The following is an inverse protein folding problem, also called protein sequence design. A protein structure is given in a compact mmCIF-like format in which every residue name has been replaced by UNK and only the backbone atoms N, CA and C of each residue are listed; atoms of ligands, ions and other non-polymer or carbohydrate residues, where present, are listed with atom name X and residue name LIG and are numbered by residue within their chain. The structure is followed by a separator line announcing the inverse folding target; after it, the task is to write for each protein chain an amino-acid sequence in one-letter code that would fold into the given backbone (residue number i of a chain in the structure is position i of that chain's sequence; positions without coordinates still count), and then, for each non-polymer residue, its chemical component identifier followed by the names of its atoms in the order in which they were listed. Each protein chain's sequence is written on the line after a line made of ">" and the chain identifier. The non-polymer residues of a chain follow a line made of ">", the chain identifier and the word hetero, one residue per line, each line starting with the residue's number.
data_IF_558044961609
#
_entry.id   IF_558044961609
#
_cell.length_a   1.000
_cell.length_b   1.000
_cell.length_c   1.000
_cell.angle_alpha   90.00
_cell.angle_beta   90.00
_cell.angle_gamma   90.00
#
_symmetry.space_group_name_H-M   'P 1'
#
loop_
_entity.id
_entity.type
_entity.pdbx_description
1 polymer ?
#
# COMPACT_ATOMS: atom_id res chain seq x y z
N UNK A 1 -52.49 -9.30 35.11
CA UNK A 1 -51.00 -8.27 35.03
C UNK A 1 -50.07 -9.62 34.83
N UNK A 2 -50.70 -10.31 33.39
CA UNK A 2 -49.58 -10.69 32.45
C UNK A 2 -50.17 -10.91 31.21
N UNK A 3 -49.35 -10.93 30.33
CA UNK A 3 -49.39 -11.11 28.79
C UNK A 3 -48.96 -10.09 28.02
N UNK A 4 -49.17 -8.83 28.56
CA UNK A 4 -49.17 -7.48 27.52
C UNK A 4 -47.92 -7.04 27.94
N UNK A 5 -46.71 -8.07 28.73
CA UNK A 5 -45.40 -6.85 28.91
C UNK A 5 -44.41 -7.67 28.39
N UNK A 6 -44.63 -8.56 27.67
CA UNK A 6 -43.60 -9.89 27.26
C UNK A 6 -43.56 -9.39 24.88
N UNK A 7 -44.90 -8.96 24.69
CA UNK A 7 -44.89 -8.66 23.44
C UNK A 7 -44.26 -7.14 23.22
N UNK A 8 -44.54 -6.40 24.05
CA UNK A 8 -44.06 -5.41 23.61
C UNK A 8 -42.10 -5.56 23.80
N UNK A 9 -41.42 -6.12 24.33
CA UNK A 9 -39.95 -6.49 24.25
C UNK A 9 -39.68 -7.34 22.99
N UNK A 10 -40.42 -8.02 22.47
CA UNK A 10 -40.26 -9.17 21.50
C UNK A 10 -39.93 -7.76 19.81
N UNK A 11 -41.18 -7.43 19.98
CA UNK A 11 -41.37 -6.16 18.92
C UNK A 11 -40.46 -5.28 18.96
N UNK A 12 -39.90 -5.00 20.33
CA UNK A 12 -38.91 -4.03 20.12
C UNK A 12 -37.24 -4.79 19.58
N UNK A 13 -37.21 -5.92 20.17
CA UNK A 13 -36.05 -6.43 19.14
C UNK A 13 -36.13 -7.20 17.64
N UNK A 14 -37.42 -6.98 17.21
CA UNK A 14 -37.42 -7.24 15.83
C UNK A 14 -38.14 -6.31 15.40
N UNK A 15 -38.21 -5.21 15.69
CA UNK A 15 -38.27 -3.68 15.34
C UNK A 15 -36.84 -3.28 15.93
N UNK A 16 -35.73 -3.44 15.55
CA UNK A 16 -34.21 -3.04 16.02
C UNK A 16 -34.41 -3.82 13.99
N UNK A 17 -34.89 -3.13 12.97
CA UNK A 17 -34.62 -2.94 11.82
C UNK A 17 -33.37 -2.18 11.06
N UNK A 18 -32.12 -3.02 10.79
CA UNK A 18 -32.00 -2.93 9.48
C UNK A 18 -31.63 -1.43 9.18
N UNK A 19 -31.91 -0.34 10.12
CA UNK A 19 -31.22 0.98 9.44
C UNK A 19 -29.44 1.37 9.98
N UNK A 20 -28.41 1.22 9.06
CA UNK A 20 -27.24 1.80 9.26
C UNK A 20 -26.98 2.42 10.48
N UNK A 21 -26.17 1.03 11.58
CA UNK A 21 -26.38 0.93 13.21
C UNK A 21 -24.59 1.36 13.53
N UNK A 22 -24.11 2.78 12.96
CA UNK A 22 -23.32 2.59 13.59
C UNK A 22 -22.92 1.73 15.22
N UNK A 23 -22.75 0.99 15.67
CA UNK A 23 -21.66 0.54 17.15
C UNK A 23 -21.00 1.13 17.20
N UNK A 24 -20.76 2.33 17.75
CA UNK A 24 -19.99 2.99 18.25
C UNK A 24 -19.53 2.19 19.66
N UNK A 25 -18.50 1.44 19.59
CA UNK A 25 -17.98 1.31 20.62
C UNK A 25 -16.99 2.80 20.35
N UNK A 26 -16.46 2.88 22.01
CA UNK A 26 -16.11 4.73 21.68
C UNK A 26 -14.75 4.95 20.78
N UNK A 27 -13.76 3.49 20.46
CA UNK A 27 -12.60 3.85 19.46
C UNK A 27 -12.83 3.00 18.38
N UNK A 28 -13.81 2.43 17.77
CA UNK A 28 -13.74 1.42 16.66
C UNK A 28 -15.21 2.10 15.75
N UNK A 29 -15.03 2.04 14.49
CA UNK A 29 -16.15 2.46 13.72
C UNK A 29 -16.40 1.01 13.31
N UNK A 30 -17.57 0.61 13.70
CA UNK A 30 -18.35 -0.74 13.09
C UNK A 30 -19.26 -0.32 11.83
N UNK A 31 -18.92 -0.86 11.00
CA UNK A 31 -19.74 -0.15 9.32
C UNK A 31 -20.18 -1.75 9.13
N UNK A 32 -21.62 -1.80 9.23
CA UNK A 32 -22.05 -2.92 8.89
C UNK A 32 -23.52 -2.83 7.71
N UNK A 33 -22.91 -3.36 6.60
CA UNK A 33 -24.21 -3.85 5.78
C UNK A 33 -24.08 -4.82 4.40
N UNK A 34 -24.91 -5.34 3.93
CA UNK A 34 -25.43 -6.50 3.49
C UNK A 34 -24.10 -7.13 2.80
N UNK A 35 -23.33 -6.64 2.01
CA UNK A 35 -22.17 -6.55 1.37
C UNK A 35 -20.67 -6.75 1.76
N UNK A 36 -20.55 -5.47 2.46
CA UNK A 36 -19.22 -5.03 3.53
C UNK A 36 -19.49 -4.80 4.84
N UNK A 37 -18.53 -5.71 5.39
CA UNK A 37 -18.13 -5.55 6.82
C UNK A 37 -16.99 -4.84 7.41
N UNK A 38 -16.94 -4.11 7.66
CA UNK A 38 -15.62 -3.34 8.30
C UNK A 38 -15.59 -3.02 9.65
N UNK A 39 -14.53 -3.20 10.16
CA UNK A 39 -14.09 -2.74 11.75
C UNK A 39 -12.45 -2.00 11.51
N UNK A 40 -13.16 -0.19 11.88
CA UNK A 40 -11.63 0.58 11.59
C UNK A 40 -11.82 1.13 12.78
N UNK A 41 -10.15 1.63 13.08
CA UNK A 41 -10.05 2.42 14.24
C UNK A 41 -10.15 3.84 14.01
N UNK A 42 -11.29 4.46 14.81
CA UNK A 42 -11.60 6.26 14.53
C UNK A 42 -10.68 7.26 14.97
N UNK A 43 -9.62 6.52 16.26
CA UNK A 43 -9.24 7.71 16.86
C UNK A 43 -7.53 7.98 16.12
N UNK A 44 -7.62 9.05 16.07
CA UNK A 44 -6.29 9.98 15.11
C UNK A 44 -5.67 11.05 15.71
N UNK A 45 -6.74 11.57 17.64
CA UNK A 45 -6.40 12.69 17.79
C UNK A 45 -6.04 12.35 19.08
N UNK A 46 -6.58 12.23 20.02
CA UNK A 46 -6.19 12.03 21.22
C UNK A 46 -6.29 11.15 22.51
N UNK A 47 -5.64 9.65 21.79
CA UNK A 47 -4.84 8.71 22.62
C UNK A 47 -3.52 9.06 22.77
N UNK A 48 -2.86 9.96 23.08
CA UNK A 48 -0.76 10.08 23.21
C UNK A 48 -0.86 9.13 24.33
N UNK A 49 -1.48 8.55 25.40
CA UNK A 49 -0.64 7.66 25.99
C UNK A 49 -1.23 6.23 26.22
N UNK A 50 -0.76 5.36 26.16
CA UNK A 50 -1.45 4.06 27.01
C UNK A 50 -2.54 3.75 26.00
N UNK A 51 -2.30 2.22 25.36
CA UNK A 51 -2.53 1.28 25.72
C UNK A 51 -2.12 0.10 24.71
N UNK A 52 -1.42 -1.06 25.00
CA UNK A 52 -1.78 -2.27 24.40
C UNK A 52 -2.93 -2.05 23.62
N UNK A 53 -3.75 -2.90 23.05
CA UNK A 53 -4.91 -3.11 22.97
C UNK A 53 -5.80 -3.62 24.17
N UNK A 54 -6.43 -2.74 24.94
CA UNK A 54 -6.75 -3.31 26.15
C UNK A 54 -7.46 -4.68 26.02
N UNK A 55 -7.19 -5.50 27.08
CA UNK A 55 -8.50 -6.71 26.97
C UNK A 55 -9.83 -6.41 26.77
N UNK A 56 -10.38 -5.56 27.21
CA UNK A 56 -11.79 -5.36 26.88
C UNK A 56 -11.74 -4.46 25.08
N UNK A 57 -11.19 -4.03 24.57
CA UNK A 57 -11.46 -3.71 23.45
C UNK A 57 -10.93 -4.99 22.36
N UNK A 58 -10.05 -5.84 22.61
CA UNK A 58 -9.60 -7.01 22.43
C UNK A 58 -11.43 -8.05 22.54
N UNK A 59 -11.48 -8.15 23.54
CA UNK A 59 -12.94 -8.93 23.18
C UNK A 59 -14.03 -8.40 22.75
N UNK A 60 -14.52 -6.80 22.57
CA UNK A 60 -15.05 -6.02 21.71
C UNK A 60 -15.24 -6.37 20.23
N UNK A 61 -13.57 -6.30 19.85
CA UNK A 61 -13.69 -7.23 18.65
C UNK A 61 -13.83 -8.70 18.23
N UNK A 62 -13.86 -9.81 18.95
CA UNK A 62 -14.09 -10.86 19.05
C UNK A 62 -15.48 -11.25 19.40
N UNK A 63 -16.07 -10.53 20.00
CA UNK A 63 -17.51 -10.75 20.35
C UNK A 63 -18.26 -9.92 18.85
N UNK A 64 -17.67 -9.19 18.19
CA UNK A 64 -18.23 -8.49 16.83
C UNK A 64 -17.71 -9.46 15.72
N UNK A 65 -16.42 -10.31 15.84
CA UNK A 65 -16.05 -11.09 14.19
C UNK A 65 -17.10 -12.50 14.84
N UNK A 66 -17.26 -12.70 15.69
CA UNK A 66 -18.07 -13.94 16.35
C UNK A 66 -19.96 -13.60 15.74
N UNK A 67 -20.20 -12.27 15.78
CA UNK A 67 -21.21 -11.74 15.31
C UNK A 67 -21.38 -11.66 13.80
N UNK A 68 -20.43 -11.37 12.92
CA UNK A 68 -20.50 -10.78 11.92
C UNK A 68 -19.92 -12.64 11.21
N UNK A 69 -19.16 -13.29 11.23
CA UNK A 69 -19.25 -14.99 10.43
C UNK A 69 -20.48 -15.42 9.85
N UNK A 70 -20.86 -15.96 11.25
CA UNK A 70 -22.31 -16.56 10.96
C UNK A 70 -22.72 -16.09 10.01
N UNK A 71 -23.13 -15.04 10.01
CA UNK A 71 -24.22 -13.68 9.10
C UNK A 71 -23.85 -13.96 7.53
N UNK A 72 -22.05 -14.67 7.09
CA UNK A 72 -22.24 -15.03 5.56
C UNK A 72 -21.86 -13.69 4.50
N UNK A 73 -21.11 -12.78 5.00
CA UNK A 73 -20.77 -11.70 4.42
C UNK A 73 -19.98 -11.88 3.14
N UNK A 74 -20.01 -11.24 2.46
CA UNK A 74 -19.06 -11.34 1.08
C UNK A 74 -17.54 -10.77 1.63
N UNK A 75 -17.29 -9.41 2.31
CA UNK A 75 -16.37 -8.81 2.20
C UNK A 75 -15.80 -8.90 3.86
N UNK A 76 -15.05 -8.83 4.33
CA UNK A 76 -14.80 -8.79 5.56
C UNK A 76 -13.44 -7.96 5.88
N UNK A 77 -13.40 -6.70 6.37
CA UNK A 77 -12.50 -5.99 6.42
C UNK A 77 -11.94 -5.60 7.74
N UNK A 78 -11.08 -6.08 8.31
CA UNK A 78 -10.36 -5.94 9.94
C UNK A 78 -9.40 -5.04 9.44
N UNK A 79 -9.48 -3.45 9.98
CA UNK A 79 -8.45 -2.69 9.74
C UNK A 79 -8.51 -2.01 11.28
N UNK A 80 -7.37 -2.73 11.67
CA UNK A 80 -6.90 -2.28 13.14
C UNK A 80 -5.42 -1.57 13.20
N UNK A 81 -5.40 -0.76 12.37
CA UNK A 81 -4.32 -0.06 12.09
C UNK A 81 -4.12 1.07 13.25
N UNK A 82 -3.33 1.24 14.61
CA UNK A 82 -3.38 2.11 14.72
C UNK A 82 -1.45 2.89 14.76
N UNK A 83 -1.61 4.21 14.90
CA UNK A 83 -0.42 5.00 14.53
C UNK A 83 0.83 4.29 15.46
N UNK A 84 0.45 3.90 17.05
CA UNK A 84 1.32 3.71 18.45
C UNK A 84 1.82 1.91 18.67
N UNK A 85 2.85 2.02 19.00
CA UNK A 85 3.33 0.58 19.19
C UNK A 85 2.45 0.35 20.39
N UNK A 86 2.17 -1.06 20.14
CA UNK A 86 1.48 -1.83 21.58
C UNK A 86 1.75 -3.40 20.47
N UNK A 87 1.05 -4.36 21.15
CA UNK A 87 0.81 -5.66 20.98
C UNK A 87 -0.46 -5.34 19.97
N UNK A 88 -0.06 -6.21 18.93
CA UNK A 88 -1.22 -6.39 17.81
C UNK A 88 -2.40 -7.55 18.19
N UNK A 89 -3.60 -7.03 18.02
CA UNK A 89 -4.58 -7.80 18.40
C UNK A 89 -4.22 -9.22 18.11
N UNK A 90 -4.37 -10.22 18.50
CA UNK A 90 -4.53 -11.30 18.47
C UNK A 90 -5.83 -12.20 18.04
N UNK A 91 -6.39 -13.12 17.14
CA UNK A 91 -7.99 -13.72 17.14
C UNK A 91 -7.50 -14.32 18.51
N UNK A 92 -8.93 -14.45 19.33
CA UNK A 92 -8.76 -15.51 20.19
C UNK A 92 -9.35 -16.86 20.11
N UNK A 93 -9.10 -17.81 20.88
CA UNK A 93 -9.39 -19.31 20.21
C UNK A 93 -10.84 -19.66 20.37
N UNK A 94 -11.89 -18.66 20.63
CA UNK A 94 -13.20 -18.92 20.05
C UNK A 94 -13.69 -18.40 18.85
N UNK A 95 -13.28 -16.77 17.91
CA UNK A 95 -12.96 -16.11 17.16
C UNK A 95 -11.89 -16.85 15.89
N UNK A 96 -11.19 -17.49 16.20
CA UNK A 96 -10.17 -18.46 15.81
C UNK A 96 -11.20 -19.92 15.29
N UNK A 97 -12.33 -20.26 16.23
CA UNK A 97 -13.16 -21.34 16.09
C UNK A 97 -14.17 -21.30 15.01
N UNK A 98 -14.78 -19.70 15.05
CA UNK A 98 -15.57 -19.14 13.83
C UNK A 98 -15.29 -19.28 12.38
N UNK A 99 -13.87 -19.49 12.41
CA UNK A 99 -13.34 -19.29 11.09
C UNK A 99 -13.37 -21.05 11.10
N UNK A 100 -12.72 -21.95 11.62
CA UNK A 100 -12.96 -22.96 11.41
C UNK A 100 -13.91 -24.08 11.63
N UNK A 101 -15.18 -23.61 12.64
CA UNK A 101 -15.96 -24.70 12.74
C UNK A 101 -16.99 -24.45 11.43
N UNK A 102 -17.11 -25.21 11.07
CA UNK A 102 -18.39 -25.12 9.74
C UNK A 102 -19.55 -26.16 11.16
N UNK A 103 -20.42 -25.22 11.51
CA UNK A 103 -21.01 -25.79 12.63
C UNK A 103 -22.26 -26.41 12.02
N UNK A 104 -22.69 -27.42 11.28
CA UNK A 104 -23.24 -28.08 11.84
C UNK A 104 -25.02 -27.24 10.81
N UNK A 105 -25.19 -26.79 9.67
CA UNK A 105 -26.22 -25.33 9.21
C UNK A 105 -25.45 -25.76 7.65
N UNK A 106 -26.09 -26.36 6.58
CA UNK A 106 -25.45 -25.98 5.00
C UNK A 106 -25.29 -24.42 5.28
N UNK A 107 -24.05 -23.87 4.56
CA UNK A 107 -23.66 -22.63 3.85
C UNK A 107 -23.29 -21.66 5.05
N UNK A 108 -22.09 -21.59 5.70
CA UNK A 108 -20.74 -20.36 5.93
C UNK A 108 -21.01 -20.02 4.55
N UNK A 109 -21.26 -18.77 4.18
CA UNK A 109 -20.53 -18.08 3.02
C UNK A 109 -19.83 -17.00 3.39
N UNK A 110 -18.48 -18.05 3.33
CA UNK A 110 -17.25 -17.17 3.50
C UNK A 110 -17.03 -15.73 2.41
N UNK A 111 -16.37 -15.17 2.90
CA UNK A 111 -16.30 -14.12 2.06
C UNK A 111 -15.56 -13.95 1.17
N UNK A 112 -15.64 -13.63 -0.22
CA UNK A 112 -15.15 -13.58 -1.59
C UNK A 112 -13.95 -12.60 -1.18
N UNK A 113 -13.94 -11.60 0.02
CA UNK A 113 -13.02 -10.91 -0.04
C UNK A 113 -12.59 -10.70 1.82
N UNK A 114 -11.43 -11.06 2.13
CA UNK A 114 -10.81 -11.23 3.28
C UNK A 114 -9.52 -10.04 3.77
N UNK A 115 -9.40 -9.17 4.33
CA UNK A 115 -8.75 -8.17 4.84
C UNK A 115 -8.39 -7.63 6.05
N UNK A 116 -7.09 -8.07 6.41
CA UNK A 116 -6.43 -8.42 7.87
C UNK A 116 -5.53 -7.18 7.96
N UNK A 117 -5.47 -6.34 9.02
CA UNK A 117 -4.46 -4.79 8.91
C UNK A 117 -4.14 -4.81 10.53
N UNK A 118 -3.29 -4.77 10.63
CA UNK A 118 -2.80 -4.94 12.29
C UNK A 118 -3.47 -6.46 13.25
N UNK A 119 -3.75 -7.10 12.12
CA UNK A 119 -4.09 -8.56 13.14
C UNK A 119 -3.26 -9.66 12.88
N UNK A 120 -3.32 -10.70 14.33
CA UNK A 120 -2.09 -11.32 14.39
C UNK A 120 -2.76 -12.77 13.95
N UNK A 121 -2.61 -12.95 12.77
CA UNK A 121 -2.87 -14.31 12.45
C UNK A 121 -1.89 -15.54 12.10
N UNK A 122 -2.35 -17.01 12.72
CA UNK A 122 -1.23 -18.01 12.06
C UNK A 122 -1.37 -18.60 10.72
N UNK A 123 -0.60 -19.04 10.38
CA UNK A 123 -0.22 -19.49 8.77
C UNK A 123 -1.34 -20.90 8.59
N UNK A 124 -1.46 -21.63 9.70
CA UNK A 124 -2.89 -22.73 9.83
C UNK A 124 -3.91 -22.14 9.49
N UNK A 125 -4.41 -21.04 10.36
CA UNK A 125 -5.90 -20.50 10.11
C UNK A 125 -6.28 -20.10 8.44
N UNK A 126 -4.68 -18.92 7.94
CA UNK A 126 -4.90 -18.91 6.55
C UNK A 126 -5.10 -19.63 5.61
N UNK A 127 -4.18 -21.23 5.51
CA UNK A 127 -4.04 -22.37 4.99
C UNK A 127 -5.82 -22.59 5.09
N UNK A 128 -6.03 -22.84 6.47
CA UNK A 128 -7.69 -23.23 6.60
C UNK A 128 -8.60 -22.63 5.83
N UNK A 129 -8.46 -21.19 5.78
CA UNK A 129 -9.57 -20.18 4.76
C UNK A 129 -9.23 -20.78 3.49
N UNK A 130 -8.16 -20.74 3.06
CA UNK A 130 -8.07 -21.04 1.59
C UNK A 130 -8.77 -22.50 1.26
N UNK A 131 -8.51 -23.32 2.20
CA UNK A 131 -8.79 -24.22 1.46
C UNK A 131 -10.18 -24.93 1.67
N UNK A 132 -10.93 -24.13 3.32
CA UNK A 132 -12.11 -24.03 2.82
C UNK A 132 -13.41 -22.90 2.53
N UNK A 133 -12.74 -22.30 2.32
CA UNK A 133 -13.10 -20.73 1.28
C UNK A 133 -13.02 -21.03 -0.29
N UNK A 134 -14.21 -21.80 -1.38
CA UNK A 134 -13.64 -22.06 -2.31
C UNK A 134 -14.37 -20.31 -2.81
N UNK A 135 -14.87 -19.73 -2.72
CA UNK A 135 -15.68 -18.39 -3.14
C UNK A 135 -14.20 -17.41 -2.61
N UNK A 136 -13.54 -17.19 -2.24
CA UNK A 136 -12.81 -16.37 -1.65
C UNK A 136 -11.89 -16.01 -3.11
N UNK A 137 -11.95 -14.60 -3.43
CA UNK A 137 -10.88 -14.21 -4.55
C UNK A 137 -9.90 -12.96 -4.02
N UNK A 138 -9.93 -12.60 -3.01
CA UNK A 138 -9.04 -11.60 -2.51
C UNK A 138 -8.46 -11.73 -1.07
N UNK A 139 -7.53 -12.07 -0.88
CA UNK A 139 -6.75 -12.04 0.58
C UNK A 139 -5.65 -11.33 0.39
N UNK A 140 -5.85 -9.93 1.73
CA UNK A 140 -5.11 -8.82 2.32
C UNK A 140 -4.77 -9.62 3.15
N UNK A 141 -3.43 -9.39 3.33
CA UNK A 141 -2.68 -9.19 5.19
C UNK A 141 -1.35 -8.14 5.12
N UNK A 142 -2.00 -7.50 5.82
CA UNK A 142 -0.90 -6.35 6.26
C UNK A 142 -0.60 -6.42 7.86
N UNK A 143 0.84 -6.51 8.20
CA UNK A 143 1.61 -6.16 9.30
C UNK A 143 1.01 -7.38 10.49
N UNK A 144 1.18 -8.88 10.05
CA UNK A 144 0.73 -9.88 10.50
C UNK A 144 2.28 -10.02 11.50
N UNK A 145 2.06 -10.38 12.67
CA UNK A 145 3.44 -11.25 13.46
C UNK A 145 3.40 -12.70 13.75
N UNK A 146 2.36 -13.51 13.57
CA UNK A 146 3.02 -14.46 13.84
C UNK A 146 2.64 -15.73 12.61
N UNK A 147 3.22 -14.73 11.18
CA UNK A 147 3.08 -15.96 9.73
C UNK A 147 4.51 -15.96 9.46
N UNK A 148 4.64 -16.85 9.97
CA UNK A 148 6.28 -17.41 9.20
C UNK A 148 6.68 -18.19 7.71
N UNK A 149 5.84 -19.33 7.59
CA UNK A 149 5.65 -19.74 6.06
C UNK A 149 4.39 -20.19 6.05
N UNK A 150 3.76 -19.63 4.86
CA UNK A 150 2.56 -19.46 4.61
C UNK A 150 2.44 -20.25 2.90
N UNK A 151 1.50 -21.30 2.97
CA UNK A 151 0.91 -22.01 1.77
C UNK A 151 -0.37 -21.46 0.69
N UNK A 152 -0.27 -21.02 -0.13
CA UNK A 152 -1.54 -20.60 -0.88
C UNK A 152 -1.43 -21.12 -2.43
N UNK A 153 -1.73 -22.63 -1.79
CA UNK A 153 -1.97 -23.38 -2.98
C UNK A 153 -3.21 -24.73 -3.13
N UNK A 154 -3.91 -24.06 -4.09
CA UNK A 154 -4.82 -25.06 -4.27
C UNK A 154 -5.41 -24.92 -5.69
N UNK A 155 -5.49 -26.10 -6.71
CA UNK A 155 -5.84 -26.09 -7.81
C UNK A 155 -7.53 -25.85 -8.14
N UNK A 156 -8.69 -25.84 -6.96
CA UNK A 156 -10.07 -25.07 -7.05
C UNK A 156 -10.12 -23.46 -6.18
N UNK A 157 -8.75 -22.75 -6.09
CA UNK A 157 -8.99 -21.49 -5.50
C UNK A 157 -9.05 -20.88 -6.46
N UNK A 158 -10.34 -19.99 -6.38
CA UNK A 158 -10.59 -18.86 -7.26
C UNK A 158 -10.27 -17.43 -6.63
N UNK A 159 -9.11 -17.41 -6.14
CA UNK A 159 -8.04 -16.56 -5.51
C UNK A 159 -7.82 -15.64 -7.01
N UNK A 160 -8.01 -14.07 -6.87
CA UNK A 160 -7.51 -13.91 -7.67
C UNK A 160 -6.56 -12.03 -7.46
N UNK A 161 -7.17 -11.85 -6.13
CA UNK A 161 -6.00 -10.92 -5.62
C UNK A 161 -5.41 -11.71 -4.05
N UNK A 162 -3.89 -11.42 -4.12
CA UNK A 162 -3.17 -11.69 -2.88
C UNK A 162 -2.29 -10.93 -2.74
N UNK A 163 -2.57 -9.82 -1.06
CA UNK A 163 -1.89 -8.88 -1.09
C UNK A 163 -1.58 -9.29 0.38
N UNK A 164 0.17 -9.51 0.45
CA UNK A 164 0.83 -9.84 1.82
C UNK A 164 1.85 -8.04 2.00
N UNK A 165 2.00 -7.41 3.45
CA UNK A 165 2.21 -6.56 3.28
C UNK A 165 3.15 -6.27 5.01
N UNK A 166 4.59 -6.55 4.58
CA UNK A 166 4.83 -5.78 6.32
C UNK A 166 5.00 -7.16 7.32
N UNK A 167 5.04 -8.37 6.73
CA UNK A 167 4.96 -9.60 7.60
C UNK A 167 6.08 -9.61 8.55
N UNK A 168 6.97 -9.52 9.25
CA UNK A 168 7.89 -9.54 9.94
C UNK A 168 8.83 -10.78 9.84
N UNK A 169 8.06 -11.54 10.25
CA UNK A 169 8.42 -13.13 10.64
C UNK A 169 8.36 -14.08 9.80
N UNK A 170 8.00 -13.42 8.29
CA UNK A 170 7.60 -14.22 7.29
C UNK A 170 8.83 -14.83 6.88
N UNK A 171 9.11 -15.80 6.69
CA UNK A 171 10.39 -16.84 5.91
C UNK A 171 10.84 -17.30 4.81
N UNK A 172 8.95 -17.86 4.54
CA UNK A 172 9.07 -18.81 2.94
C UNK A 172 7.55 -18.20 2.47
N UNK A 173 7.38 -18.73 1.47
CA UNK A 173 5.93 -18.14 0.67
C UNK A 173 5.66 -19.06 0.16
N UNK A 174 4.88 -20.05 -0.40
CA UNK A 174 4.45 -20.85 -2.19
C UNK A 174 3.08 -20.36 -2.26
N UNK A 175 3.37 -20.43 -3.36
CA UNK A 175 1.92 -19.88 -4.20
C UNK A 175 1.66 -20.47 -5.65
N UNK A 176 0.66 -21.10 -5.33
CA UNK A 176 0.53 -21.67 -6.72
C UNK A 176 -1.31 -22.23 -6.61
N UNK A 177 -1.77 -20.72 -7.73
CA UNK A 177 -3.47 -20.66 -7.82
C UNK A 177 -3.42 -19.85 -9.26
N UNK A 178 -4.26 -20.83 -10.00
CA UNK A 178 -4.48 -20.62 -11.38
C UNK A 178 -4.84 -19.78 -11.83
N UNK A 179 -5.94 -19.21 -11.21
CA UNK A 179 -7.08 -17.40 -10.90
C UNK A 179 -6.25 -16.25 -10.20
N UNK A 180 -4.97 -16.44 -10.13
CA UNK A 180 -4.22 -15.29 -9.41
C UNK A 180 -4.16 -14.61 -10.37
N UNK A 181 -4.64 -13.34 -10.54
CA UNK A 181 -4.18 -12.31 -11.29
C UNK A 181 -3.37 -11.08 -10.86
N UNK A 182 -3.43 -10.88 -9.58
CA UNK A 182 -2.75 -10.10 -9.00
C UNK A 182 -1.92 -10.71 -7.37
N UNK A 183 -0.21 -10.14 -7.84
CA UNK A 183 0.29 -10.57 -6.39
C UNK A 183 1.14 -9.22 -6.19
N UNK A 184 1.01 -8.99 -4.86
CA UNK A 184 1.32 -7.84 -4.39
C UNK A 184 2.44 -8.57 -3.06
N UNK A 185 3.88 -8.04 -3.17
CA UNK A 185 4.30 -8.62 -1.63
C UNK A 185 5.23 -7.23 -1.28
N UNK A 186 5.35 -6.69 -0.26
CA UNK A 186 6.14 -5.97 0.37
C UNK A 186 6.59 -6.04 1.66
N UNK A 187 8.01 -6.65 1.66
CA UNK A 187 8.19 -7.07 2.81
C UNK A 187 9.98 -7.44 3.31
N UNK A 188 10.40 -8.07 3.60
CA UNK A 188 11.61 -8.27 3.70
C UNK A 188 11.68 -9.52 2.61
N UNK A 189 13.40 -9.77 2.59
CA UNK A 189 13.45 -11.02 1.45
C UNK A 189 13.20 -11.89 1.96
N UNK A 190 12.23 -12.87 1.84
CA UNK A 190 11.97 -14.30 1.53
C UNK A 190 12.22 -15.43 0.63
N UNK A 191 11.80 -16.84 1.04
CA UNK A 191 11.73 -17.82 0.09
C UNK A 191 10.77 -17.67 -0.76
N UNK A 192 10.44 -17.54 -2.23
CA UNK A 192 9.43 -17.44 -3.12
C UNK A 192 9.27 -19.06 -3.30
N UNK A 193 8.20 -19.40 -3.46
CA UNK A 193 8.40 -21.09 -3.98
C UNK A 193 6.81 -20.50 -5.14
N UNK A 194 7.08 -20.29 -6.35
CA UNK A 194 6.18 -20.00 -7.20
C UNK A 194 5.19 -21.19 -8.20
N UNK A 195 4.66 -21.87 -8.04
CA UNK A 195 3.69 -22.73 -8.68
C UNK A 195 2.91 -22.20 -9.77
N UNK A 196 2.19 -22.49 -9.64
CA UNK A 196 1.26 -22.33 -11.30
C UNK A 196 0.43 -21.10 -11.13
N UNK A 197 0.86 -19.91 -11.93
CA UNK A 197 -0.08 -18.76 -11.56
C UNK A 197 -0.45 -18.12 -13.53
N UNK A 198 -0.90 -19.27 -14.04
CA UNK A 198 -1.23 -19.12 -15.71
C UNK A 198 -2.03 -17.79 -15.63
N UNK A 199 -2.89 -16.73 -15.40
CA UNK A 199 -3.34 -15.24 -15.22
C UNK A 199 -2.91 -14.42 -14.76
N UNK A 200 -1.56 -14.44 -13.97
CA UNK A 200 -0.77 -13.25 -13.42
C UNK A 200 -0.54 -12.20 -14.65
N UNK A 201 -1.20 -11.44 -14.56
CA UNK A 201 -0.55 -10.15 -15.22
C UNK A 201 0.21 -8.92 -14.38
N UNK A 202 -0.28 -8.99 -13.22
CA UNK A 202 0.06 -8.04 -12.27
C UNK A 202 1.07 -8.25 -10.73
N UNK A 203 2.29 -7.29 -11.32
CA UNK A 203 3.46 -8.17 -10.05
C UNK A 203 3.69 -7.18 -9.26
N UNK A 204 3.39 -6.92 -8.34
CA UNK A 204 4.30 -5.58 -7.24
C UNK A 204 5.26 -6.07 -5.97
N UNK A 205 6.62 -6.12 -5.77
CA UNK A 205 7.40 -6.50 -5.31
C UNK A 205 8.60 -5.64 -4.50
N UNK A 206 8.90 -6.04 -3.24
CA UNK A 206 9.91 -5.42 -2.59
C UNK A 206 9.61 -5.24 -1.42
N UNK A 207 10.20 -3.88 -1.32
CA UNK A 207 10.03 -3.01 0.20
C UNK A 207 10.98 -3.29 1.15
N UNK A 208 11.58 -3.85 1.62
CA UNK A 208 12.44 -4.78 2.55
C UNK A 208 14.00 -4.08 3.05
N UNK A 209 14.58 -3.22 3.96
CA UNK A 209 15.41 -2.43 4.08
C UNK A 209 16.54 -3.33 3.69
N UNK A 210 17.29 -2.50 2.65
CA UNK A 210 18.52 -3.16 1.77
C UNK A 210 18.18 -3.74 0.93
N UNK A 211 17.04 -4.56 0.13
CA UNK A 211 17.11 -5.07 -0.51
C UNK A 211 16.66 -4.40 -2.46
N UNK A 212 16.74 -4.71 -3.41
CA UNK A 212 16.84 -4.25 -4.74
C UNK A 212 15.77 -4.80 -5.08
N UNK A 213 14.57 -4.97 -4.01
CA UNK A 213 13.08 -6.36 -4.82
C UNK A 213 13.29 -7.28 -5.51
N UNK A 214 14.11 -7.16 -6.62
CA UNK A 214 14.75 -7.89 -8.11
C UNK A 214 14.87 -9.25 -7.92
N UNK A 215 15.53 -9.41 -6.53
CA UNK A 215 15.44 -11.03 -5.90
C UNK A 215 14.72 -11.85 -6.16
N UNK A 216 13.41 -11.37 -6.46
CA UNK A 216 12.56 -11.73 -6.24
C UNK A 216 11.80 -12.54 -7.76
N UNK A 217 12.03 -11.81 -8.81
CA UNK A 217 12.12 -11.64 -10.47
C UNK A 217 12.27 -12.99 -10.63
N UNK A 218 13.40 -13.59 -9.92
CA UNK A 218 13.77 -14.70 -10.63
C UNK A 218 12.89 -15.89 -9.81
N UNK A 219 12.41 -16.07 -9.20
CA UNK A 219 11.36 -16.72 -8.36
C UNK A 219 9.93 -16.63 -9.44
N UNK A 220 9.85 -15.52 -10.14
CA UNK A 220 8.46 -15.79 -11.35
C UNK A 220 9.22 -15.77 -12.40
N UNK A 221 10.58 -16.22 -12.82
CA UNK A 221 11.07 -16.27 -14.36
C UNK A 221 10.51 -17.03 -15.33
N UNK A 222 9.56 -18.14 -14.88
CA UNK A 222 8.65 -19.02 -15.42
C UNK A 222 7.06 -18.00 -16.32
N UNK A 223 6.89 -17.13 -15.70
CA UNK A 223 5.78 -16.31 -15.67
C UNK A 223 6.31 -14.92 -15.76
N UNK A 224 7.34 -14.18 -16.14
CA UNK A 224 7.47 -13.12 -16.24
C UNK A 224 6.98 -12.35 -17.79
N UNK A 225 7.24 -13.92 -18.80
CA UNK A 225 6.54 -13.58 -20.20
C UNK A 225 5.10 -12.83 -20.30
N UNK A 226 4.16 -13.22 -18.66
CA UNK A 226 2.69 -12.43 -19.53
C UNK A 226 2.33 -11.58 -18.18
N UNK A 227 3.41 -10.85 -17.92
CA UNK A 227 3.17 -10.13 -16.71
C UNK A 227 3.01 -8.44 -17.65
N UNK A 228 2.23 -8.12 -17.36
CA UNK A 228 1.33 -6.82 -17.85
C UNK A 228 2.07 -5.30 -17.23
N UNK A 229 1.63 -5.41 -15.72
CA UNK A 229 2.05 -4.55 -14.71
C UNK A 229 3.68 -4.82 -13.62
N UNK A 230 4.35 -4.12 -13.32
CA UNK A 230 5.30 -4.84 -12.49
C UNK A 230 5.52 -3.06 -11.86
N UNK A 231 5.40 -3.23 -10.51
CA UNK A 231 6.02 -2.28 -9.62
C UNK A 231 7.03 -2.80 -8.53
N UNK A 232 8.27 -2.61 -9.04
CA UNK A 232 8.99 -2.67 -7.64
C UNK A 232 9.33 -1.80 -6.75
N UNK A 233 9.23 -1.87 -5.59
CA UNK A 233 10.00 -1.26 -4.23
C UNK A 233 11.08 -1.76 -3.74
N UNK A 234 12.55 -0.55 -4.22
CA UNK A 234 13.68 -0.63 -3.70
C UNK A 234 14.39 -0.37 -2.91
N UNK A 235 15.21 -0.34 -2.16
CA UNK A 235 16.28 0.68 -1.82
C UNK A 235 17.73 0.47 -2.66
N UNK A 236 17.92 1.54 -3.40
CA UNK A 236 18.60 1.71 -4.03
C UNK A 236 20.10 2.50 -3.96
N UNK A 237 21.36 1.26 -3.77
CA UNK A 237 22.24 1.47 -2.91
C UNK A 237 23.60 1.32 -3.72
N UNK A 238 23.35 0.97 -5.10
CA UNK A 238 25.32 0.32 -5.65
C UNK A 238 24.60 0.83 -6.98
N UNK A 239 25.27 1.85 -8.12
CA UNK A 239 25.57 1.62 -9.39
C UNK A 239 25.49 0.95 -10.13
N UNK A 240 25.29 -0.65 -9.81
CA UNK A 240 25.50 -1.83 -10.91
C UNK A 240 24.08 -2.21 -11.47
N UNK A 241 24.07 -2.58 -12.73
CA UNK A 241 23.32 -2.46 -13.59
C UNK A 241 22.42 -3.47 -12.97
N UNK A 242 21.09 -3.58 -12.64
CA UNK A 242 20.23 -4.75 -12.43
C UNK A 242 20.40 -5.55 -13.63
N UNK A 243 20.58 -6.96 -12.84
CA UNK A 243 20.66 -8.23 -14.09
C UNK A 243 18.44 -8.37 -13.97
N UNK A 244 18.09 -8.58 -15.35
CA UNK A 244 16.54 -8.78 -15.58
C UNK A 244 16.73 -9.53 -16.63
N UNK A 245 15.70 -10.58 -16.60
CA UNK A 245 14.82 -11.36 -17.92
C UNK A 245 14.00 -10.84 -18.15
N UNK A 246 14.25 -11.04 -19.72
CA UNK A 246 12.90 -9.93 -20.49
C UNK A 246 11.80 -10.07 -20.32
N UNK A 247 11.22 -8.94 -20.32
CA UNK A 247 9.55 -8.48 -19.71
C UNK A 247 9.22 -8.01 -21.19
N UNK A 248 8.95 -8.93 -22.13
CA UNK A 248 8.13 -8.43 -23.14
C UNK A 248 7.36 -7.98 -23.48
N UNK A 249 6.30 -8.32 -22.24
CA UNK A 249 4.75 -7.75 -22.44
C UNK A 249 4.34 -6.79 -21.60
N UNK A 250 5.55 -6.45 -21.16
CA UNK A 250 5.26 -5.62 -19.87
C UNK A 250 4.77 -3.99 -20.09
N UNK A 251 3.82 -3.67 -19.98
CA UNK A 251 3.20 -2.58 -20.42
C UNK A 251 3.14 -1.22 -19.84
N UNK A 252 3.18 -1.64 -18.26
CA UNK A 252 3.57 -0.45 -17.01
C UNK A 252 4.41 -1.57 -16.54
N UNK A 253 5.63 0.03 -16.22
CA UNK A 253 6.58 -0.37 -15.08
C UNK A 253 6.40 0.80 -14.32
N UNK A 254 6.43 0.59 -12.87
CA UNK A 254 6.78 1.49 -11.64
C UNK A 254 7.83 1.40 -10.76
N UNK A 255 8.22 1.92 -10.59
CA UNK A 255 10.15 2.12 -9.71
C UNK A 255 9.42 3.04 -8.52
N UNK A 256 9.64 2.46 -7.39
CA UNK A 256 9.73 3.27 -6.12
C UNK A 256 10.67 3.00 -5.22
N UNK A 257 11.93 4.50 -5.24
CA UNK A 257 13.42 4.11 -4.77
C UNK A 257 13.25 4.91 -3.85
N UNK A 258 14.23 4.08 -3.12
CA UNK A 258 14.51 4.49 -1.85
C UNK A 258 16.38 4.91 -1.61
N UNK A 259 16.51 6.00 -1.53
CA UNK A 259 18.18 6.24 -1.91
C UNK A 259 18.59 7.10 -0.95
N UNK A 260 19.83 6.40 -0.82
CA UNK A 260 21.06 7.19 -0.08
C UNK A 260 21.90 7.77 -0.75
N UNK A 261 22.66 9.03 -0.40
CA UNK A 261 23.58 10.14 -1.21
C UNK A 261 23.14 10.18 -2.66
N UNK A 262 24.12 10.46 -3.13
CA UNK A 262 24.67 11.19 -4.57
C UNK A 262 24.40 9.70 -5.83
N UNK A 263 23.68 8.63 -5.48
CA UNK A 263 24.11 7.65 -6.53
C UNK A 263 23.19 7.83 -7.78
N UNK A 264 23.75 7.45 -8.93
CA UNK A 264 23.16 7.57 -10.16
C UNK A 264 22.28 6.43 -10.31
N UNK A 265 21.07 7.21 -10.92
CA UNK A 265 19.94 6.05 -11.31
C UNK A 265 20.16 5.59 -13.06
N UNK A 266 21.06 5.84 -13.11
CA UNK A 266 21.18 4.95 -14.71
C UNK A 266 21.30 3.54 -14.62
N UNK A 267 21.54 2.81 -13.55
CA UNK A 267 21.51 1.47 -13.78
C UNK A 267 20.08 0.83 -13.66
N UNK A 268 18.64 1.92 -13.44
CA UNK A 268 17.57 1.52 -13.60
C UNK A 268 17.13 1.15 -14.74
N UNK A 269 18.12 2.06 -16.18
CA UNK A 269 18.07 1.99 -17.43
C UNK A 269 18.00 0.70 -17.95
N UNK A 270 18.18 -0.60 -17.39
CA UNK A 270 18.62 -1.72 -17.67
C UNK A 270 16.95 -2.43 -17.62
N UNK A 271 16.54 -2.42 -16.87
CA UNK A 271 14.70 -2.12 -16.41
C UNK A 271 13.92 -1.92 -17.35
N UNK A 272 14.66 -0.54 -18.39
CA UNK A 272 13.58 -0.08 -19.56
C UNK A 272 14.15 -1.10 -20.44
N UNK A 273 15.47 -1.38 -20.72
CA UNK A 273 15.56 -2.02 -21.97
C UNK A 273 15.24 -3.31 -22.11
N UNK A 274 15.00 -3.93 -20.70
CA UNK A 274 14.21 -5.50 -21.06
C UNK A 274 13.01 -5.50 -20.88
N UNK A 275 12.48 -4.65 -20.96
CA UNK A 275 10.45 -3.79 -21.50
C UNK A 275 10.22 -3.66 -22.72
N UNK A 276 10.47 -4.11 -24.18
CA UNK A 276 10.48 -3.46 -25.22
C UNK A 276 8.96 -2.87 -25.40
N UNK A 277 8.07 -3.43 -24.74
CA UNK A 277 7.08 -3.01 -25.44
C UNK A 277 5.98 -2.00 -23.85
N UNK A 278 7.55 -1.64 -23.32
CA UNK A 278 6.34 -0.46 -22.22
C UNK A 278 6.04 0.77 -22.92
N UNK A 279 4.82 0.76 -22.69
CA UNK A 279 4.10 2.02 -22.66
C UNK A 279 4.10 2.97 -21.39
N UNK A 280 4.05 2.55 -20.45
CA UNK A 280 3.93 3.81 -19.30
C UNK A 280 5.53 3.49 -18.30
N UNK A 281 5.97 4.57 -18.06
CA UNK A 281 6.55 4.51 -16.89
C UNK A 281 6.59 5.63 -15.77
N UNK A 282 6.54 4.98 -14.86
CA UNK A 282 6.22 5.34 -13.73
C UNK A 282 7.33 5.69 -12.42
N UNK A 283 8.24 6.54 -12.42
CA UNK A 283 9.35 6.63 -11.15
C UNK A 283 9.59 7.48 -9.96
N UNK A 284 8.96 6.84 -8.82
CA UNK A 284 8.73 7.71 -7.82
C UNK A 284 9.90 7.65 -6.94
N UNK A 285 10.44 8.80 -6.32
CA UNK A 285 12.01 9.20 -5.58
C UNK A 285 11.21 9.06 -4.04
N UNK A 286 12.42 8.43 -2.91
CA UNK A 286 12.01 9.21 -2.02
C UNK A 286 13.50 9.44 -1.26
N UNK A 287 14.17 10.19 -0.98
CA UNK A 287 15.35 11.06 -1.18
C UNK A 287 15.15 11.26 0.70
N UNK A 288 16.34 10.28 1.39
CA UNK A 288 16.97 11.38 2.90
C UNK A 288 17.88 12.03 2.49
N UNK A 289 17.64 13.51 3.28
CA UNK A 289 18.10 14.52 3.03
C UNK A 289 19.62 15.15 2.75
N UNK A 290 20.45 14.64 2.44
CA UNK A 290 21.80 14.39 2.36
C UNK A 290 22.34 13.77 0.86
N UNK A 291 21.31 14.95 -0.47
CA UNK A 291 22.51 14.88 -1.45
C UNK A 291 23.85 15.77 -1.88
N UNK A 292 24.73 14.93 -2.11
CA UNK A 292 25.85 15.50 -2.20
C UNK A 292 26.17 15.93 -3.76
N UNK A 293 26.33 16.96 -3.72
CA UNK A 293 26.73 17.41 -5.50
C UNK A 293 27.90 16.37 -6.09
N UNK A 294 27.52 15.82 -7.56
CA UNK A 294 28.70 14.70 -8.16
C UNK A 294 28.55 15.35 -9.66
N UNK A 295 29.79 14.94 -10.40
CA UNK A 295 29.36 15.17 -11.64
C UNK A 295 28.51 14.00 -12.67
N UNK A 296 28.02 14.54 -13.43
CA UNK A 296 26.77 13.72 -13.83
C UNK A 296 27.14 12.76 -15.01
N UNK A 297 26.54 11.41 -14.73
CA UNK A 297 26.88 10.53 -15.83
C UNK A 297 25.93 10.70 -16.97
N UNK A 298 26.50 10.21 -18.45
CA UNK A 298 25.77 10.28 -19.80
C UNK A 298 25.97 9.05 -19.76
N UNK A 299 24.50 7.95 -20.12
CA UNK A 299 24.61 7.34 -20.56
C UNK A 299 24.22 7.20 -22.20
N UNK A 300 25.06 5.79 -22.80
CA UNK A 300 24.51 6.31 -25.02
C UNK A 300 22.38 5.87 -24.68
N UNK A 301 21.37 6.70 -24.89
CA UNK A 301 20.40 6.03 -24.88
C UNK A 301 20.57 5.21 -26.05
N UNK A 302 19.33 4.14 -25.59
CA UNK A 302 18.91 3.01 -26.03
C UNK A 302 17.61 3.22 -26.70
N UNK A 303 17.58 3.31 -27.80
CA UNK A 303 15.76 3.47 -27.71
C UNK A 303 14.39 2.87 -27.41
N UNK A 304 13.43 3.43 -26.95
CA UNK A 304 12.25 2.72 -26.58
C UNK A 304 11.01 3.16 -27.26
N UNK A 305 10.34 2.63 -28.15
CA UNK A 305 9.97 2.93 -29.69
C UNK A 305 8.21 2.82 -29.08
N UNK A 306 8.04 2.04 -27.33
CA UNK A 306 6.82 2.11 -27.52
C UNK A 306 6.13 3.15 -26.02
N UNK A 307 7.51 3.28 -25.42
CA UNK A 307 6.67 4.40 -24.27
C UNK A 307 6.45 5.54 -24.54
N UNK A 308 5.35 6.21 -24.09
CA UNK A 308 4.32 7.48 -24.10
C UNK A 308 4.01 7.93 -23.23
N UNK A 309 4.13 6.94 -21.94
CA UNK A 309 3.79 8.41 -20.81
C UNK A 309 4.74 8.05 -19.53
N UNK A 310 5.26 9.24 -19.71
CA UNK A 310 6.31 8.49 -18.43
C UNK A 310 5.87 9.77 -16.81
N UNK A 311 5.66 9.37 -15.78
CA UNK A 311 5.45 10.42 -14.39
C UNK A 311 6.52 9.79 -13.75
N UNK A 312 6.99 10.90 -13.04
CA UNK A 312 8.04 10.92 -12.40
C UNK A 312 7.87 12.12 -11.02
N UNK A 313 7.79 11.18 -9.77
CA UNK A 313 7.58 11.91 -8.90
C UNK A 313 8.85 12.00 -7.84
N UNK A 314 8.14 13.17 -6.94
CA UNK A 314 9.47 13.25 -5.89
C UNK A 314 10.51 14.01 -6.24
N UNK A 315 10.74 15.01 -7.59
CA UNK A 315 11.39 15.43 -8.18
C UNK A 315 12.20 16.84 -7.51
N UNK A 316 13.29 16.53 -7.10
CA UNK A 316 13.98 17.66 -6.43
C UNK A 316 14.35 18.69 -7.76
N UNK A 317 15.39 18.25 -8.79
CA UNK A 317 16.08 19.05 -9.79
C UNK A 317 17.30 18.91 -9.37
N UNK A 318 17.76 17.95 -8.68
CA UNK A 318 19.20 17.70 -9.10
C UNK A 318 20.33 16.92 -9.75
N UNK A 319 21.30 17.11 -10.10
CA UNK A 319 22.24 16.27 -10.71
C UNK A 319 21.47 14.62 -11.01
N UNK A 320 21.11 13.94 -10.08
CA UNK A 320 20.40 12.64 -10.07
C UNK A 320 19.08 12.35 -11.07
N UNK A 321 17.88 13.48 -10.76
CA UNK A 321 16.38 13.54 -11.54
C UNK A 321 17.17 14.00 -12.94
N UNK A 322 17.78 14.85 -12.95
CA UNK A 322 18.56 15.45 -14.21
C UNK A 322 18.83 14.36 -14.79
N UNK A 323 19.78 13.49 -14.90
CA UNK A 323 20.28 12.32 -15.40
C UNK A 323 19.27 11.58 -16.32
N UNK A 324 17.99 11.10 -15.20
CA UNK A 324 17.39 10.11 -15.65
C UNK A 324 16.71 10.29 -16.75
N UNK A 325 15.59 12.36 -16.40
CA UNK A 325 14.96 12.80 -17.16
C UNK A 325 15.43 12.77 -18.66
N UNK A 326 17.02 13.43 -18.21
CA UNK A 326 17.48 13.62 -20.06
C UNK A 326 17.47 12.30 -20.67
N UNK A 327 18.04 11.08 -20.24
CA UNK A 327 18.06 10.06 -20.80
C UNK A 327 16.61 9.27 -21.13
N UNK A 328 15.53 9.62 -20.52
CA UNK A 328 14.28 9.11 -21.15
C UNK A 328 13.96 10.44 -22.01
N UNK A 329 14.44 11.22 -22.28
CA UNK A 329 13.53 12.34 -23.21
C UNK A 329 15.17 11.98 -24.52
N UNK A 330 15.90 11.53 -24.57
CA UNK A 330 16.64 11.35 -25.67
C UNK A 330 16.64 9.51 -26.16
N UNK A 331 16.03 8.62 -24.97
CA UNK A 331 15.92 7.06 -25.24
C UNK A 331 14.41 7.27 -26.35
N UNK A 332 13.18 7.74 -25.28
CA UNK A 332 11.99 7.41 -25.75
C UNK A 332 11.52 8.65 -27.11
N UNK A 333 11.30 7.93 -28.68
CA UNK A 333 11.35 8.07 -30.13
C UNK A 333 9.66 8.40 -29.78
N UNK A 334 8.73 7.94 -28.65
CA UNK A 334 7.04 8.10 -29.52
C UNK A 334 6.80 8.92 -27.69
N UNK A 335 7.58 9.76 -27.01
CA UNK A 335 6.98 10.32 -26.20
C UNK A 335 6.02 11.24 -26.24
N UNK A 336 4.75 11.01 -25.42
CA UNK A 336 3.43 11.84 -26.03
C UNK A 336 3.11 12.92 -25.06
N UNK A 337 3.63 12.33 -23.38
CA UNK A 337 3.24 12.59 -22.22
C UNK A 337 4.48 12.46 -21.22
N UNK A 338 5.00 13.64 -20.33
CA UNK A 338 6.24 13.91 -19.15
C UNK A 338 5.45 14.46 -18.13
N UNK A 339 4.91 13.82 -16.92
CA UNK A 339 4.58 14.34 -15.63
C UNK A 339 6.02 14.45 -14.96
N UNK A 340 6.45 15.80 -14.06
CA UNK A 340 7.18 15.90 -13.15
C UNK A 340 6.72 16.72 -11.84
N UNK A 341 6.53 15.82 -11.18
CA UNK A 341 6.41 16.17 -10.11
C UNK A 341 6.93 16.46 -8.69
N UNK A 342 7.34 17.36 -7.85
CA UNK A 342 8.10 17.71 -6.85
C UNK A 342 7.39 16.84 -5.46
N UNK A 343 6.18 16.08 -5.72
CA UNK A 343 5.26 15.52 -4.40
C UNK A 343 5.95 14.02 -4.61
N UNK A 344 6.44 13.13 -3.86
CA UNK A 344 6.16 11.70 -3.97
C UNK A 344 4.93 11.18 -3.04
N UNK A 345 4.49 10.29 -2.66
CA UNK A 345 3.01 9.29 -2.96
C UNK A 345 3.23 9.39 -0.85
N UNK A 346 3.90 9.91 -0.52
CA UNK A 346 4.02 10.17 0.97
C UNK A 346 3.77 11.85 1.43
N UNK A 347 4.46 12.70 0.86
CA UNK A 347 4.40 13.89 0.73
C UNK A 347 3.56 14.47 0.04
N UNK A 348 2.36 13.89 -0.72
CA UNK A 348 1.51 14.31 -1.27
C UNK A 348 0.05 15.13 -0.19
N UNK A 349 0.57 14.86 0.88
CA UNK A 349 -0.42 16.10 1.53
C UNK A 349 0.48 16.92 2.82
N UNK A 350 1.65 16.97 2.37
CA UNK A 350 2.79 17.76 2.89
C UNK A 350 1.71 19.24 2.41
N UNK A 351 2.46 20.58 3.19
CA UNK A 351 2.35 22.02 2.68
C UNK A 351 3.67 22.19 2.01
N UNK A 352 3.00 23.00 0.95
CA UNK A 352 4.09 23.62 0.43
C UNK A 352 5.02 24.34 1.19
N UNK A 353 6.75 24.00 0.66
CA UNK A 353 7.81 24.27 1.27
C UNK A 353 8.44 25.43 0.25
N UNK A 354 9.40 25.85 0.82
CA UNK A 354 10.61 26.73 -0.21
C UNK A 354 11.21 25.49 -1.12
N UNK A 355 11.41 24.54 -0.59
CA UNK A 355 11.92 23.78 -1.45
C UNK A 355 11.42 22.79 -2.49
N UNK A 356 9.77 22.27 -2.25
CA UNK A 356 9.17 22.07 -3.45
C UNK A 356 8.88 23.12 -4.10
N UNK A 357 8.93 24.37 -3.67
CA UNK A 357 8.37 25.41 -4.41
C UNK A 357 9.91 25.82 -5.68
N UNK A 358 10.81 25.64 -5.18
CA UNK A 358 12.29 25.37 -5.79
C UNK A 358 11.94 24.47 -7.01
N UNK A 359 11.94 23.25 -6.21
CA UNK A 359 11.90 22.00 -7.48
C UNK A 359 10.67 22.24 -8.86
N UNK A 360 9.34 23.08 -8.19
CA UNK A 360 8.61 23.35 -9.06
C UNK A 360 9.23 24.39 -10.09
N UNK A 361 10.15 25.41 -9.74
CA UNK A 361 10.79 26.19 -10.78
C UNK A 361 11.82 25.42 -11.69
N UNK A 362 12.48 24.35 -11.10
CA UNK A 362 13.55 23.85 -11.89
C UNK A 362 12.93 22.85 -12.55
N UNK A 363 12.07 21.89 -12.35
CA UNK A 363 11.19 21.51 -13.48
C UNK A 363 10.47 22.29 -14.31
N UNK A 364 9.92 23.35 -14.03
CA UNK A 364 9.54 24.89 -15.22
C UNK A 364 10.53 24.75 -16.07
N UNK A 365 12.16 24.76 -15.77
CA UNK A 365 13.11 25.02 -16.57
C UNK A 365 13.02 24.24 -17.89
N UNK A 366 13.05 22.37 -17.30
CA UNK A 366 13.29 21.69 -18.27
C UNK A 366 11.96 22.07 -19.11
N UNK A 367 10.84 22.65 -19.35
CA UNK A 367 10.17 22.91 -20.50
C UNK A 367 11.10 22.85 -21.98
N UNK A 368 11.85 23.91 -22.16
CA UNK A 368 12.76 24.08 -23.20
C UNK A 368 13.44 23.06 -23.37
N UNK A 369 13.78 21.98 -22.82
CA UNK A 369 14.37 20.43 -23.31
C UNK A 369 13.78 19.31 -23.21
N UNK A 370 11.87 19.76 -23.32
CA UNK A 370 11.15 19.03 -23.75
C UNK A 370 11.01 18.96 -25.24
N UNK A 371 10.78 17.42 -25.74
CA UNK A 371 10.70 17.56 -27.25
C UNK A 371 9.28 18.39 -27.90
N UNK A 372 9.07 19.08 -29.27
CA UNK A 372 8.23 19.40 -29.62
C UNK A 372 6.93 18.24 -29.45
N UNK A 373 5.55 19.04 -29.19
CA UNK A 373 4.96 17.99 -29.40
C UNK A 373 4.24 17.24 -28.04
N UNK A 374 5.55 16.80 -27.60
CA UNK A 374 4.91 16.08 -25.80
C UNK A 374 4.66 16.88 -24.89
N UNK A 375 3.54 16.60 -24.33
CA UNK A 375 2.97 17.19 -23.35
C UNK A 375 3.45 17.08 -21.81
N UNK A 376 3.71 18.79 -21.43
CA UNK A 376 4.29 18.78 -19.96
C UNK A 376 3.02 18.78 -19.17
N UNK A 377 2.79 17.61 -18.57
CA UNK A 377 1.26 17.48 -17.86
C UNK A 377 1.58 18.27 -16.87
N UNK A 378 0.66 18.17 -16.11
CA UNK A 378 0.41 19.31 -14.78
C UNK A 378 1.29 19.06 -13.65
N UNK A 379 2.27 19.56 -13.33
CA UNK A 379 2.57 19.06 -11.57
C UNK A 379 0.84 19.53 -10.90
N UNK A 380 0.60 18.40 -9.76
CA UNK A 380 -0.67 18.64 -9.42
C UNK A 380 -0.71 19.71 -8.69
N UNK A 381 -1.61 20.99 -8.65
CA UNK A 381 -1.42 21.84 -7.65
C UNK A 381 -1.88 20.79 -6.33
N UNK A 382 -1.06 21.54 -5.07
CA UNK A 382 -1.25 20.96 -3.82
C UNK A 382 -3.15 20.79 -3.91
N UNK A 383 -3.91 19.98 -3.64
CA UNK A 383 -5.50 19.96 -4.08
C UNK A 383 -6.09 20.94 -2.95
N UNK A 384 -6.87 21.66 -3.93
CA UNK A 384 -7.06 22.97 -2.88
C UNK A 384 -7.87 21.67 -1.34
N UNK A 385 -7.79 22.52 -0.19
CA UNK A 385 -8.55 22.05 0.56
C UNK A 385 -9.99 21.20 0.86
N UNK A 386 -10.15 20.21 -0.28
CA UNK A 386 -11.61 19.66 -0.65
C UNK A 386 -11.58 18.45 0.46
N UNK A 387 -12.08 18.46 1.59
CA UNK A 387 -12.92 17.69 2.31
C UNK A 387 -14.02 16.88 1.41
N UNK A 388 -13.27 15.83 0.62
CA UNK A 388 -14.12 14.67 -0.24
C UNK A 388 -13.80 13.53 0.28
N UNK A 389 -14.87 13.18 0.98
CA UNK A 389 -14.35 11.96 1.75
C UNK A 389 -13.75 10.79 0.36
N UNK A 390 -12.82 10.20 0.68
CA UNK A 390 -12.18 8.94 0.60
C UNK A 390 -11.34 8.13 1.48
N UNK A 391 -11.65 7.05 2.15
CA UNK A 391 -10.69 6.31 2.46
C UNK A 391 -9.21 6.58 2.53
N UNK A 392 -8.47 7.55 2.92
CA UNK A 392 -7.25 7.41 3.35
C UNK A 392 -6.40 8.78 4.80
N UNK A 393 -6.79 7.94 5.70
CA UNK A 393 -5.78 8.65 6.57
C UNK A 393 -5.49 9.76 6.30
N UNK A 394 -5.67 10.89 6.95
CA UNK A 394 -5.58 12.42 7.79
C UNK A 394 -6.40 12.44 8.86
N UNK A 395 -5.74 12.83 10.40
CA UNK A 395 -6.04 14.24 11.27
C UNK A 395 -4.28 14.66 10.95
N UNK A 396 -4.48 16.09 10.14
CA UNK A 396 -3.44 17.25 11.25
C UNK A 396 -5.12 18.03 12.12
N UNK A 397 -5.44 17.90 13.19
CA UNK A 397 -5.60 19.17 13.96
C UNK A 397 -4.45 19.31 14.98
N UNK A 398 -3.90 20.44 15.75
CA UNK A 398 -4.11 22.29 15.31
C UNK A 398 -3.22 22.67 14.82
N UNK A 399 -3.51 24.10 14.40
CA UNK A 399 -2.41 24.98 13.99
C UNK A 399 -2.52 26.29 15.83
N UNK A 400 -1.32 26.39 16.08
CA UNK A 400 -0.64 27.68 16.17
C UNK A 400 -1.33 28.65 17.36
N UNK A 401 -0.39 28.79 18.02
CA UNK A 401 0.09 30.04 18.40
C UNK A 401 1.74 30.78 18.27
N UNK A 402 2.02 31.59 17.28
CA UNK A 402 3.24 32.60 17.87
C UNK A 402 4.44 32.36 18.66
N UNK A 403 5.77 32.66 17.18
CA UNK A 403 6.42 33.05 17.71
C UNK A 403 6.59 34.69 17.80
N UNK A 404 7.21 35.27 18.91
CA UNK A 404 8.18 36.25 18.56
C UNK A 404 9.53 36.87 19.54
N UNK A 405 9.92 36.63 19.15
CA UNK A 405 11.89 37.21 19.47
C UNK A 405 11.80 38.43 20.50
N UNK A 406 12.66 38.04 21.26
CA UNK A 406 13.93 39.24 21.49
C UNK A 406 13.69 40.83 22.40
N UNK A 407 14.47 40.34 23.87
CA UNK A 407 15.19 41.64 23.85
C UNK A 407 14.95 42.85 24.71
N UNK A 408 15.35 42.83 25.89
CA UNK A 408 15.89 44.26 26.33
C UNK A 408 14.97 45.33 27.36
N UNK A 409 14.86 45.47 28.46
CA UNK A 409 15.39 46.69 29.60
C UNK A 409 14.47 47.58 29.48
N UNK A 410 14.05 47.61 31.14
CA UNK A 410 13.79 48.99 32.19
C UNK A 410 13.04 49.54 31.83
N UNK A 411 12.67 49.99 32.87
CA UNK A 411 11.51 50.54 33.76
C UNK A 411 10.05 50.04 33.73
N UNK A 412 9.83 49.74 35.37
CA UNK A 412 9.20 50.64 36.40
C UNK A 412 8.13 51.30 36.57
N UNK A 413 7.52 51.70 37.76
CA UNK A 413 6.67 52.73 37.84
C UNK A 413 5.20 52.28 38.14
N UNK A 414 4.91 51.85 39.29
CA UNK A 414 3.70 51.93 40.30
C UNK A 414 1.89 52.45 39.53
N UNK A 415 0.53 51.57 39.47
CA UNK A 415 0.27 51.54 41.46
C UNK A 415 -0.46 50.58 41.58
#
# INVERSE_FOLDING_TARGET
>A
MGVEGRERTRDALQQMQVSAGLLEVSHYRKILSPTLITCKCDDYGACQSLFDLSSEASHDIDEWINFVIPKGVKRLELDLVTYFKGSRYTLSHKSYSCFKSPSNSSSIKFPMSLTLKDVNVNAELLEFLLSNCPLLETLCVFRSEHIVNLRVAGSSLLLKHLDIFRCKRLESLEVSAPNLVTFKYFGQRIRLHIGNLHLLSKLHIGGGYGDQGTYALAAFSSHLLQIETLELKMFFKDNNEIQVPQLTNLEHLKLKIFYYKSLSLLGLTSLLEAAPSLRKFTLELHSSRLLLERKPKVLKPHPHQCLKDVEMFGFVGVTIDLEIVMYLLQSTINLEKIVIDPYDSFERNCKESKEKEAARKRAHQLEVKIPPGVKLGPPWPPPPLVFAFATDARVAVGSWLKFKDLSSSVFRIER
#
